data_IF_910549569586
#
_entry.id   IF_910549569586
#
_cell.length_a   1.000
_cell.length_b   1.000
_cell.length_c   1.000
_cell.angle_alpha   90.00
_cell.angle_beta   90.00
_cell.angle_gamma   90.00
#
_symmetry.space_group_name_H-M   'P 1'
#
loop_
_entity.id
_entity.type
_entity.pdbx_description
1 polymer ?
#
# COMPACT_ATOMS: atom_id res chain seq x y z
N UNK A 1 36.92 11.34 22.39
CA UNK A 1 36.67 10.67 20.36
C UNK A 1 36.97 9.15 20.15
N UNK A 2 35.50 8.60 20.64
CA UNK A 2 36.18 6.84 20.05
C UNK A 2 34.91 7.13 18.90
N UNK A 3 35.63 6.15 17.96
CA UNK A 3 35.00 5.72 16.99
C UNK A 3 34.02 4.81 16.90
N UNK A 4 32.83 5.23 16.53
CA UNK A 4 31.53 3.60 16.28
C UNK A 4 31.99 3.01 15.37
N UNK A 5 31.75 1.48 16.01
CA UNK A 5 31.80 0.38 15.25
C UNK A 5 30.62 0.56 14.93
N UNK A 6 30.26 0.16 13.59
CA UNK A 6 29.00 -0.14 12.39
C UNK A 6 29.39 -1.84 12.89
N UNK A 7 27.83 -2.28 13.17
CA UNK A 7 27.67 -3.60 13.39
C UNK A 7 26.96 -4.02 12.31
N UNK A 8 27.95 -4.86 11.42
CA UNK A 8 27.11 -5.71 10.35
C UNK A 8 25.89 -6.52 10.66
N UNK A 9 25.16 -6.33 10.75
CA UNK A 9 24.11 -7.93 11.04
C UNK A 9 24.01 -8.64 9.68
N UNK A 10 24.63 -10.03 9.74
CA UNK A 10 24.25 -11.17 9.15
C UNK A 10 23.01 -10.95 8.87
N UNK A 11 22.72 -11.19 7.38
CA UNK A 11 21.27 -11.69 6.48
C UNK A 11 21.07 -13.33 7.19
N UNK A 12 19.78 -13.66 7.53
CA UNK A 12 19.62 -14.99 7.80
C UNK A 12 19.58 -15.85 6.50
N UNK A 13 20.24 -16.85 6.03
CA UNK A 13 20.35 -17.19 4.76
C UNK A 13 19.32 -18.23 4.36
N UNK A 14 18.28 -17.87 3.43
CA UNK A 14 17.08 -19.24 3.03
C UNK A 14 18.17 -19.73 2.42
N UNK A 15 17.95 -21.03 3.22
CA UNK A 15 18.35 -22.77 2.66
C UNK A 15 17.36 -23.06 1.73
N UNK A 16 17.54 -22.28 0.31
CA UNK A 16 16.59 -23.05 -1.00
C UNK A 16 17.53 -24.09 -0.80
N UNK A 17 16.35 -25.19 -0.79
CA UNK A 17 17.13 -26.61 -1.55
C UNK A 17 16.76 -27.04 -3.19
N UNK A 18 17.54 -27.52 -3.37
CA UNK A 18 18.03 -27.42 -4.85
C UNK A 18 17.55 -28.79 -5.14
N UNK A 19 16.47 -28.59 -6.09
CA UNK A 19 16.19 -29.89 -6.98
C UNK A 19 17.69 -30.80 -7.87
N UNK A 20 17.27 -31.94 -7.81
CA UNK A 20 18.04 -32.32 -8.64
C UNK A 20 17.88 -32.56 -10.33
N UNK A 21 18.95 -32.12 -11.19
CA UNK A 21 18.50 -32.01 -12.43
C UNK A 21 19.40 -32.99 -13.30
N UNK A 22 19.48 -33.92 -13.70
CA UNK A 22 20.10 -34.65 -14.70
C UNK A 22 20.38 -34.55 -15.96
N UNK A 23 21.61 -34.19 -16.44
CA UNK A 23 22.00 -33.93 -17.58
C UNK A 23 22.47 -34.69 -18.70
N UNK A 24 21.38 -34.89 -19.56
CA UNK A 24 22.21 -35.18 -21.21
C UNK A 24 22.72 -34.75 -22.23
N UNK A 25 23.60 -35.02 -22.77
CA UNK A 25 24.28 -33.68 -23.81
C UNK A 25 24.29 -35.08 -25.34
N UNK A 26 24.73 -34.57 -26.17
CA UNK A 26 24.00 -33.74 -27.20
C UNK A 26 24.35 -34.21 -28.87
N UNK A 27 23.59 -33.64 -30.16
CA UNK A 27 24.21 -34.56 -31.13
C UNK A 27 23.70 -33.39 -32.54
N UNK A 28 24.81 -32.91 -33.82
CA UNK A 28 24.16 -32.58 -34.67
C UNK A 28 22.97 -31.13 -35.15
N UNK A 29 23.39 -30.06 -35.63
CA UNK A 29 24.21 -29.92 -36.55
C UNK A 29 23.70 -29.72 -37.86
N UNK A 30 23.81 -28.39 -38.51
CA UNK A 30 23.53 -27.59 -39.90
C UNK A 30 23.36 -25.90 -39.93
N UNK A 31 24.71 -25.09 -40.50
CA UNK A 31 24.24 -24.27 -41.70
C UNK A 31 22.91 -23.86 -42.24
N UNK A 32 23.45 -22.40 -42.10
CA UNK A 32 23.54 -21.04 -43.05
C UNK A 32 22.26 -20.30 -43.69
N UNK A 33 22.22 -18.90 -44.08
CA UNK A 33 21.60 -17.82 -44.06
C UNK A 33 20.86 -17.16 -43.32
N UNK A 34 20.83 -16.38 -42.96
CA UNK A 34 21.20 -14.90 -44.50
C UNK A 34 20.05 -13.67 -44.41
N UNK A 35 19.52 -12.77 -43.28
CA UNK A 35 18.90 -12.22 -43.81
C UNK A 35 18.72 -10.84 -42.99
N UNK A 36 19.53 -9.58 -43.05
CA UNK A 36 18.98 -8.38 -42.60
C UNK A 36 18.06 -7.85 -42.92
N UNK A 37 16.73 -7.54 -42.02
CA UNK A 37 15.70 -7.20 -42.41
C UNK A 37 15.61 -6.13 -41.57
N UNK A 38 15.91 -4.87 -41.99
CA UNK A 38 15.95 -3.51 -40.98
C UNK A 38 14.42 -3.40 -41.13
N UNK A 39 13.76 -2.88 -39.80
CA UNK A 39 12.49 -2.54 -39.10
C UNK A 39 12.83 -1.68 -38.57
N UNK A 40 12.39 -0.54 -39.10
CA UNK A 40 11.87 0.94 -38.07
C UNK A 40 11.16 0.78 -37.01
N UNK A 41 11.42 0.55 -36.01
CA UNK A 41 10.64 0.39 -34.44
C UNK A 41 10.08 2.02 -34.56
N UNK A 42 8.72 2.21 -34.84
CA UNK A 42 7.85 3.42 -34.28
C UNK A 42 7.85 3.69 -33.49
N UNK A 43 7.58 4.23 -32.61
CA UNK A 43 7.19 5.30 -31.63
C UNK A 43 5.66 4.61 -31.64
N UNK A 44 5.37 3.70 -30.84
CA UNK A 44 3.51 3.31 -31.03
C UNK A 44 3.28 2.69 -29.28
N UNK A 45 3.04 3.44 -28.92
CA UNK A 45 1.83 2.87 -27.62
C UNK A 45 2.65 1.64 -27.01
N UNK A 46 3.19 2.73 -25.76
CA UNK A 46 2.99 1.38 -24.49
C UNK A 46 1.75 0.62 -24.87
N UNK A 47 2.00 -0.84 -24.89
CA UNK A 47 1.21 -1.62 -24.75
C UNK A 47 0.68 -1.72 -23.23
N UNK A 48 -0.77 -1.45 -23.64
CA UNK A 48 -1.96 -2.16 -22.60
C UNK A 48 -1.65 -3.51 -21.88
N UNK A 49 -0.54 -4.00 -21.39
CA UNK A 49 -0.16 -5.52 -20.89
C UNK A 49 -1.38 -5.93 -20.93
N UNK A 50 -1.33 -6.94 -21.39
CA UNK A 50 -2.60 -8.08 -21.83
C UNK A 50 -3.08 -8.54 -19.76
N UNK A 51 -3.69 -7.41 -19.60
CA UNK A 51 -4.36 -7.85 -18.64
C UNK A 51 -5.49 -9.29 -18.43
N UNK A 52 -4.73 -10.43 -18.10
CA UNK A 52 -5.03 -11.68 -17.85
C UNK A 52 -6.56 -11.16 -17.45
N UNK A 53 -7.90 -12.16 -17.99
CA UNK A 53 -8.73 -12.24 -18.03
C UNK A 53 -8.77 -12.57 -16.55
N UNK A 54 -9.73 -11.23 -15.37
CA UNK A 54 -9.75 -11.52 -14.29
C UNK A 54 -10.63 -12.67 -13.73
N UNK A 55 -10.31 -13.10 -12.67
CA UNK A 55 -11.14 -14.57 -12.57
C UNK A 55 -12.66 -13.92 -11.63
N UNK A 56 -13.13 -14.39 -12.49
CA UNK A 56 -14.35 -14.86 -12.49
C UNK A 56 -15.63 -13.65 -11.36
N UNK A 57 -15.62 -12.33 -11.49
CA UNK A 57 -16.36 -11.47 -11.49
C UNK A 57 -17.09 -11.20 -12.53
N UNK A 58 -18.24 -11.18 -13.13
CA UNK A 58 -19.35 -10.69 -13.77
C UNK A 58 -18.95 -9.04 -13.90
N UNK A 59 -18.66 -7.95 -14.45
CA UNK A 59 -18.74 -7.01 -14.62
C UNK A 59 -20.11 -6.40 -14.26
N UNK A 60 -20.73 -5.93 -13.14
CA UNK A 60 -21.70 -5.22 -13.12
C UNK A 60 -21.94 -4.15 -14.14
N UNK A 61 -22.88 -3.55 -14.65
CA UNK A 61 -22.91 -2.34 -15.23
C UNK A 61 -22.61 -0.92 -14.94
N UNK A 62 -22.45 -1.26 -13.30
CA UNK A 62 -21.74 -0.16 -13.35
C UNK A 62 -20.33 -0.26 -12.11
N UNK A 63 -19.75 -0.91 -13.34
CA UNK A 63 -17.75 -1.52 -12.73
C UNK A 63 -17.23 -0.75 -13.93
N UNK A 64 -17.17 0.66 -13.49
CA UNK A 64 -16.14 1.92 -13.61
C UNK A 64 -15.15 1.28 -13.42
N UNK A 65 -13.77 0.89 -14.39
CA UNK A 65 -12.22 1.20 -14.07
C UNK A 65 -11.25 1.64 -13.09
N UNK A 66 -11.29 3.21 -12.85
CA UNK A 66 -11.48 3.62 -11.26
C UNK A 66 -12.23 2.63 -10.71
N UNK A 67 -13.23 2.39 -10.32
CA UNK A 67 -14.09 1.60 -9.18
C UNK A 67 -13.41 0.24 -8.82
N UNK A 68 -12.73 -0.59 -9.76
CA UNK A 68 -12.15 -1.71 -10.24
C UNK A 68 -10.76 -1.41 -9.24
N UNK A 69 -9.92 -0.08 -9.59
CA UNK A 69 -8.41 -0.16 -9.51
C UNK A 69 -8.80 0.35 -7.84
N UNK A 70 -9.80 0.55 -7.13
CA UNK A 70 -9.65 1.64 -6.12
C UNK A 70 -10.48 0.29 -4.82
N UNK A 71 -10.84 -0.30 -5.82
CA UNK A 71 -11.25 -1.53 -4.64
C UNK A 71 -10.09 -2.57 -4.08
N UNK A 72 -9.33 -2.75 -5.45
CA UNK A 72 -7.74 -3.72 -5.62
C UNK A 72 -7.06 -3.14 -4.45
N UNK A 73 -6.58 -1.50 -4.67
CA UNK A 73 -6.31 -1.05 -3.71
C UNK A 73 -6.33 -1.36 -2.31
N UNK A 74 -7.96 -0.81 -1.76
CA UNK A 74 -8.73 -0.79 -0.79
C UNK A 74 -8.20 -2.31 0.31
N UNK A 75 -8.61 -3.43 -1.40
CA UNK A 75 -8.49 -4.90 -0.34
C UNK A 75 -6.44 -5.08 -0.05
N UNK A 76 -5.96 -4.35 -0.47
CA UNK A 76 -4.19 -4.33 -0.28
C UNK A 76 -4.52 -3.86 1.26
N UNK A 77 -4.94 -2.37 1.55
CA UNK A 77 -5.17 -2.24 2.86
C UNK A 77 -5.35 -2.75 3.62
N UNK A 78 -6.61 -2.95 3.45
CA UNK A 78 -7.49 -4.23 4.48
C UNK A 78 -6.92 -5.49 4.94
N UNK A 79 -5.90 -5.98 4.06
CA UNK A 79 -5.08 -6.88 4.07
C UNK A 79 -3.01 -6.31 4.87
N UNK A 80 -2.99 -5.15 4.59
CA UNK A 80 -1.70 -4.87 5.56
C UNK A 80 -2.26 -4.61 6.44
N UNK A 81 -2.97 -3.67 6.82
CA UNK A 81 -3.87 -3.55 7.96
C UNK A 81 -4.00 -4.57 9.47
N UNK A 82 -4.91 -5.53 8.44
CA UNK A 82 -5.21 -7.36 9.46
C UNK A 82 -3.62 -7.49 9.88
N UNK A 83 -2.53 -8.12 9.29
CA UNK A 83 -1.74 -8.11 9.37
C UNK A 83 -1.01 -7.19 10.55
N UNK A 84 -0.62 -5.85 10.30
CA UNK A 84 -0.35 -5.42 11.27
C UNK A 84 -1.21 -5.47 13.01
N UNK A 85 -2.51 -5.54 12.85
CA UNK A 85 -3.27 -5.95 14.20
C UNK A 85 -3.10 -7.46 14.68
N UNK A 86 -2.85 -8.00 13.82
CA UNK A 86 -2.60 -9.83 14.07
C UNK A 86 -1.11 -9.87 14.74
N UNK A 87 -0.06 -8.83 14.45
CA UNK A 87 1.24 -8.82 15.07
C UNK A 87 1.40 -8.09 16.59
N UNK A 88 0.09 -6.80 16.40
CA UNK A 88 0.33 -6.57 17.82
C UNK A 88 -0.69 -7.79 18.70
N UNK A 89 -1.62 -8.53 18.38
CA UNK A 89 -1.96 -9.20 19.15
C UNK A 89 -1.26 -10.40 19.71
N UNK A 90 -0.03 -10.65 18.89
CA UNK A 90 0.85 -11.82 18.48
C UNK A 90 2.36 -10.91 19.71
N UNK A 91 2.28 -9.55 20.15
CA UNK A 91 3.40 -9.07 20.32
C UNK A 91 3.12 -9.46 22.28
N UNK A 92 1.98 -9.84 22.83
CA UNK A 92 1.73 -10.06 23.82
C UNK A 92 1.83 -12.07 23.96
N UNK A 93 0.75 -13.20 23.03
CA UNK A 93 0.78 -13.95 23.27
C UNK A 93 1.96 -14.76 22.99
N UNK A 94 2.50 -14.43 21.57
CA UNK A 94 3.62 -15.16 21.13
C UNK A 94 4.43 -14.50 20.40
N UNK A 95 5.46 -14.00 20.85
CA UNK A 95 6.96 -12.98 20.42
C UNK A 95 6.93 -13.50 19.00
N UNK A 96 7.22 -14.64 19.38
CA UNK A 96 8.38 -15.35 18.29
C UNK A 96 7.56 -15.65 16.75
N UNK A 97 6.34 -15.69 17.15
CA UNK A 97 5.30 -15.48 16.20
C UNK A 97 5.40 -14.10 15.43
N UNK A 98 5.40 -13.09 16.21
CA UNK A 98 5.32 -11.85 15.90
C UNK A 98 6.83 -10.83 15.31
N UNK A 99 7.68 -11.77 15.45
CA UNK A 99 8.80 -11.51 15.16
C UNK A 99 8.74 -12.13 13.42
N UNK A 100 8.72 -13.36 13.72
CA UNK A 100 8.89 -14.09 12.41
C UNK A 100 7.81 -13.60 11.14
N UNK A 101 6.37 -12.94 11.58
CA UNK A 101 5.57 -12.52 10.72
C UNK A 101 6.19 -11.33 10.48
N UNK A 102 6.76 -10.06 11.13
CA UNK A 102 7.16 -9.17 10.96
C UNK A 102 8.14 -8.97 9.94
N UNK A 103 9.17 -10.04 9.83
CA UNK A 103 10.40 -10.35 8.86
C UNK A 103 9.44 -10.37 7.65
N UNK A 104 8.17 -11.46 7.49
CA UNK A 104 7.82 -11.96 6.70
C UNK A 104 7.34 -10.67 6.01
N UNK A 105 6.77 -9.74 6.48
CA UNK A 105 5.53 -8.73 6.26
C UNK A 105 6.68 -7.40 5.46
N UNK A 106 8.19 -7.31 5.68
CA UNK A 106 9.15 -6.33 5.53
C UNK A 106 9.70 -7.29 4.30
N UNK A 107 9.84 -8.41 4.13
CA UNK A 107 10.23 -9.26 3.09
C UNK A 107 9.36 -9.21 1.97
N UNK A 108 8.11 -9.49 2.00
CA UNK A 108 7.13 -9.27 1.31
C UNK A 108 6.10 -8.43 1.13
N UNK A 109 6.67 -6.79 1.19
CA UNK A 109 5.76 -5.92 1.59
C UNK A 109 4.37 -6.22 0.34
N UNK A 110 2.98 -5.69 0.80
CA UNK A 110 1.79 -5.35 -0.15
C UNK A 110 2.08 -3.95 -1.00
N UNK A 111 2.61 -4.16 -2.13
CA UNK A 111 3.02 -3.17 -3.22
C UNK A 111 1.61 -2.04 -3.29
N UNK A 112 1.43 -1.12 -3.14
CA UNK A 112 0.54 0.31 -3.53
C UNK A 112 0.06 0.31 -5.00
N UNK A 113 1.12 -0.17 -6.19
CA UNK A 113 1.13 0.11 -7.78
C UNK A 113 1.50 -1.68 -8.03
N UNK A 114 0.51 -2.10 -9.21
CA UNK A 114 0.80 -3.27 -9.78
C UNK A 114 0.03 -3.85 -10.23
N UNK A 115 0.53 -4.54 -10.58
CA UNK A 115 -0.68 -6.06 -11.19
C UNK A 115 -1.44 -6.47 -9.93
N UNK A 116 -2.87 -5.97 -10.15
CA UNK A 116 -4.34 -6.10 -9.33
C UNK A 116 -3.99 -7.47 -8.53
N UNK A 117 -3.26 -8.38 -8.68
CA UNK A 117 -3.41 -9.55 -7.41
C UNK A 117 -1.95 -9.40 -6.58
N UNK A 118 -1.25 -8.57 -6.73
CA UNK A 118 -0.35 -8.12 -5.96
C UNK A 118 -0.80 -6.87 -4.89
N UNK A 119 -1.66 -5.77 -5.75
CA UNK A 119 -1.98 -4.81 -4.80
C UNK A 119 -3.42 -5.34 -4.05
N UNK A 120 -4.19 -6.50 -4.54
CA UNK A 120 -5.01 -6.66 -3.34
C UNK A 120 -4.50 -7.01 -1.94
N UNK A 121 -3.35 -7.50 -2.12
CA UNK A 121 -3.08 -8.19 -1.38
C UNK A 121 -2.99 -10.38 -1.30
N UNK A 122 -3.73 -10.20 -2.06
CA UNK A 122 -4.00 -11.70 -2.82
C UNK A 122 -2.86 -12.24 -2.64
N UNK A 123 -1.68 -12.31 -3.90
CA UNK A 123 -0.24 -12.72 -4.02
C UNK A 123 0.14 -12.94 -2.88
N UNK A 124 -0.06 -12.08 -1.75
CA UNK A 124 0.92 -11.90 -0.17
C UNK A 124 0.07 -13.06 0.29
N UNK A 125 -1.24 -13.14 0.24
CA UNK A 125 -1.85 -14.49 0.84
C UNK A 125 -1.59 -15.70 0.55
N UNK A 126 -1.72 -16.08 -0.73
CA UNK A 126 -1.37 -17.33 -1.56
C UNK A 126 -0.09 -17.60 -1.42
N UNK A 127 0.77 -16.81 -0.81
CA UNK A 127 2.44 -17.16 -0.88
C UNK A 127 2.31 -17.65 0.74
N UNK A 128 2.05 -17.07 1.94
CA UNK A 128 1.44 -17.43 3.00
C UNK A 128 0.63 -19.29 3.23
N UNK A 129 -0.24 -19.06 2.33
CA UNK A 129 -0.93 -20.23 2.15
C UNK A 129 -0.24 -21.75 1.82
N UNK A 130 0.37 -21.15 0.74
CA UNK A 130 1.72 -22.12 -0.32
C UNK A 130 2.33 -22.67 0.75
N UNK A 131 2.97 -21.81 1.50
CA UNK A 131 4.39 -22.33 2.61
C UNK A 131 4.27 -23.61 3.61
N UNK A 132 5.25 -24.21 3.58
CA UNK A 132 5.37 -24.79 4.29
C UNK A 132 5.74 -24.73 5.86
N UNK A 133 5.53 -25.49 6.77
CA UNK A 133 5.54 -25.39 8.27
C UNK A 133 7.12 -24.45 8.18
N UNK A 134 6.93 -23.44 8.80
CA UNK A 134 8.55 -23.11 9.00
C UNK A 134 9.01 -22.83 10.30
N UNK A 135 10.10 -23.35 10.79
CA UNK A 135 11.08 -22.86 11.91
C UNK A 135 11.49 -21.53 12.23
N UNK A 136 10.87 -21.29 13.63
CA UNK A 136 11.63 -19.47 13.57
C UNK A 136 12.56 -19.83 15.06
N UNK A 137 13.43 -19.01 15.39
CA UNK A 137 13.92 -18.54 16.46
C UNK A 137 13.99 -17.33 17.09
N UNK A 138 13.17 -16.90 18.53
CA UNK A 138 13.45 -16.08 18.64
C UNK A 138 14.22 -15.67 19.54
N UNK A 139 14.91 -14.57 18.52
CA UNK A 139 16.03 -14.11 18.32
C UNK A 139 16.48 -12.37 18.89
N UNK A 140 16.19 -12.26 20.53
CA UNK A 140 16.18 -11.36 21.39
C UNK A 140 17.41 -10.44 21.41
N UNK A 141 17.79 -10.11 20.29
CA UNK A 141 19.50 -9.35 20.27
C UNK A 141 19.88 -8.46 21.64
N UNK A 142 20.29 -8.70 22.58
CA UNK A 142 20.64 -8.12 23.71
C UNK A 142 20.27 -9.00 25.11
N UNK A 143 20.29 -10.57 24.96
CA UNK A 143 20.14 -11.19 25.76
C UNK A 143 21.07 -12.41 25.88
N UNK A 144 21.66 -12.49 26.85
CA UNK A 144 23.09 -13.36 27.33
C UNK A 144 22.53 -14.49 26.45
N UNK A 145 23.77 -15.10 25.65
CA UNK A 145 23.69 -16.14 25.10
C UNK A 145 22.96 -17.68 25.72
N UNK A 146 23.15 -17.54 27.57
CA UNK A 146 22.82 -19.05 28.24
C UNK A 146 21.91 -18.38 28.44
N UNK A 147 20.91 -17.72 28.26
CA UNK A 147 19.36 -17.24 27.97
C UNK A 147 18.50 -17.96 26.80
N UNK A 148 19.40 -18.17 25.77
CA UNK A 148 18.43 -18.57 24.50
C UNK A 148 18.32 -19.81 24.62
N UNK A 149 16.80 -19.85 24.02
CA UNK A 149 16.08 -21.34 24.14
C UNK A 149 16.58 -21.76 22.79
N UNK A 150 17.15 -23.02 22.58
CA UNK A 150 17.46 -23.88 21.71
C UNK A 150 16.43 -24.51 20.97
N UNK A 151 15.40 -24.26 21.23
CA UNK A 151 14.28 -25.55 20.69
C UNK A 151 13.29 -24.04 19.59
N UNK A 152 13.62 -24.56 18.20
CA UNK A 152 13.37 -23.91 17.42
C UNK A 152 11.90 -24.00 17.19
N UNK A 153 11.30 -23.25 17.46
CA UNK A 153 9.48 -22.99 17.47
C UNK A 153 9.18 -23.45 15.94
N UNK A 154 8.22 -24.51 15.26
CA UNK A 154 7.19 -24.90 14.38
C UNK A 154 6.16 -23.20 14.23
N UNK A 155 6.75 -22.77 13.51
CA UNK A 155 5.12 -21.95 12.73
C UNK A 155 4.19 -22.51 11.46
N UNK A 156 3.18 -22.28 11.38
CA UNK A 156 2.08 -22.89 10.57
C UNK A 156 2.02 -21.22 9.64
N UNK A 157 2.28 -21.17 8.74
CA UNK A 157 1.91 -20.09 7.78
C UNK A 157 0.21 -19.71 6.90
N UNK A 158 -0.02 -21.01 7.33
CA UNK A 158 -1.56 -21.35 6.62
C UNK A 158 -2.22 -20.77 7.49
N UNK A 159 -2.29 -20.86 9.00
CA UNK A 159 -3.07 -21.10 10.27
C UNK A 159 -2.91 -19.13 10.14
N UNK A 160 -1.89 -18.63 10.00
CA UNK A 160 -1.71 -17.14 10.00
C UNK A 160 -2.25 -16.46 8.99
N UNK A 161 -2.16 -17.14 8.15
CA UNK A 161 -3.41 -16.60 6.87
C UNK A 161 -4.60 -16.37 6.87
N UNK A 162 -4.90 -17.77 7.22
CA UNK A 162 -6.48 -17.94 7.69
C UNK A 162 -7.07 -16.36 9.06
N UNK A 163 -5.93 -16.34 10.00
CA UNK A 163 -6.18 -15.51 11.26
C UNK A 163 -6.43 -14.06 10.29
N UNK A 164 -5.35 -13.67 9.48
CA UNK A 164 -5.53 -12.57 8.90
C UNK A 164 -6.59 -12.02 7.96
N UNK A 165 -7.17 -13.13 7.28
CA UNK A 165 -8.43 -13.25 6.14
C UNK A 165 -9.84 -13.09 7.27
N UNK A 166 -9.52 -14.05 8.35
CA UNK A 166 -10.78 -13.31 9.66
C UNK A 166 -10.78 -11.72 9.90
N UNK A 167 -9.92 -11.62 10.26
CA UNK A 167 -9.57 -9.86 11.05
C UNK A 167 -10.07 -9.34 9.61
N UNK A 168 -9.14 -9.26 7.98
CA UNK A 168 -9.37 -8.66 7.42
C UNK A 168 -10.68 -8.32 6.86
N UNK A 169 -12.12 -9.58 7.21
CA UNK A 169 -13.01 -9.25 7.29
C UNK A 169 -13.88 -8.69 8.14
N UNK A 170 -13.37 -8.49 9.63
CA UNK A 170 -13.76 -7.72 10.68
C UNK A 170 -13.68 -6.18 10.32
N UNK A 171 -12.74 -6.09 10.06
CA UNK A 171 -11.85 -4.57 9.62
C UNK A 171 -12.84 -4.09 8.29
N UNK A 172 -13.22 -4.81 7.41
CA UNK A 172 -14.01 -4.33 6.19
C UNK A 172 -15.51 -3.98 6.82
N UNK A 173 -16.18 -4.86 7.50
CA UNK A 173 -17.59 -4.49 8.09
C UNK A 173 -17.20 -2.90 9.27
N UNK A 174 -16.72 -3.14 9.94
CA UNK A 174 -15.84 -1.66 10.45
C UNK A 174 -16.38 -0.70 9.42
N UNK A 175 -14.96 -0.67 8.42
CA UNK A 175 -14.74 0.34 7.60
C UNK A 175 -16.08 1.10 6.81
N UNK A 176 -16.99 -0.26 6.58
CA UNK A 176 -18.66 0.17 5.47
C UNK A 176 -18.85 1.21 6.81
N UNK A 177 -19.39 0.34 7.82
CA UNK A 177 -19.89 1.37 8.82
C UNK A 177 -19.30 2.92 9.17
N UNK A 178 -17.99 3.68 9.14
CA UNK A 178 -17.34 4.57 9.46
C UNK A 178 -17.82 4.83 8.21
N UNK A 179 -17.43 4.58 6.73
CA UNK A 179 -17.82 5.48 5.73
C UNK A 179 -19.11 5.85 5.35
N UNK A 180 -20.16 5.08 5.89
CA UNK A 180 -21.67 6.27 6.31
C UNK A 180 -21.51 6.92 6.63
N UNK A 181 -20.45 7.83 7.58
CA UNK A 181 -20.87 8.44 8.19
C UNK A 181 -20.37 9.82 7.28
N UNK A 182 -19.32 9.93 6.77
CA UNK A 182 -18.52 11.08 5.84
C UNK A 182 -19.36 12.17 5.18
N UNK A 183 -21.01 11.80 5.44
CA UNK A 183 -21.53 12.74 4.59
C UNK A 183 -21.72 13.91 5.54
N UNK A 184 -22.03 13.27 6.64
CA UNK A 184 -22.72 13.86 8.34
C UNK A 184 -21.21 14.87 8.12
N UNK A 185 -20.08 14.24 8.40
CA UNK A 185 -18.81 15.00 8.50
C UNK A 185 -18.34 15.85 7.65
N UNK A 186 -18.81 15.75 6.60
CA UNK A 186 -18.37 16.61 5.67
C UNK A 186 -19.50 17.93 5.80
N UNK A 187 -20.59 17.70 5.98
CA UNK A 187 -21.84 18.70 6.36
C UNK A 187 -21.25 19.56 7.56
N UNK A 188 -20.60 18.77 8.55
CA UNK A 188 -20.27 19.68 9.54
C UNK A 188 -18.82 20.58 9.30
N UNK A 189 -18.05 20.29 8.50
CA UNK A 189 -16.85 20.75 7.67
C UNK A 189 -17.22 21.72 6.99
N UNK A 190 -18.22 21.82 6.46
CA UNK A 190 -18.84 22.74 5.69
C UNK A 190 -19.41 23.87 6.41
N UNK A 191 -20.09 23.35 7.68
CA UNK A 191 -20.85 24.36 8.43
C UNK A 191 -19.83 25.17 9.14
N UNK A 192 -18.84 24.63 9.88
CA UNK A 192 -17.79 25.06 10.82
C UNK A 192 -16.87 26.15 9.93
N UNK A 193 -16.53 25.62 8.40
CA UNK A 193 -15.86 26.32 7.41
C UNK A 193 -16.50 27.69 7.50
N UNK A 194 -17.91 28.01 7.07
CA UNK A 194 -19.01 28.62 6.40
C UNK A 194 -18.83 29.49 7.91
N UNK A 195 -19.14 28.92 8.98
CA UNK A 195 -19.17 30.05 10.19
C UNK A 195 -17.77 30.71 10.66
N UNK A 196 -16.25 29.92 10.22
CA UNK A 196 -15.36 30.68 10.37
C UNK A 196 -15.04 31.80 9.44
N UNK A 197 -15.75 31.69 8.30
CA UNK A 197 -15.54 32.59 7.27
C UNK A 197 -16.45 33.81 7.46
N UNK A 198 -17.58 33.75 8.31
CA UNK A 198 -18.67 35.62 9.22
C UNK A 198 -17.61 35.86 10.68
N UNK A 199 -16.84 34.68 11.16
CA UNK A 199 -16.11 35.49 12.57
C UNK A 199 -15.60 36.85 11.97
N UNK A 200 -15.93 38.13 12.40
CA UNK A 200 -15.21 39.35 12.39
C UNK A 200 -13.68 39.36 12.40
N UNK A 201 -12.70 38.66 12.97
CA UNK A 201 -11.55 38.35 13.52
C UNK A 201 -10.79 38.39 12.09
N UNK A 202 -11.10 38.30 10.88
CA UNK A 202 -10.32 37.98 9.64
C UNK A 202 -11.27 38.80 8.23
N UNK A 203 -11.84 39.70 8.77
CA UNK A 203 -12.37 40.98 7.93
C UNK A 203 -10.93 41.81 8.47
N UNK A 204 -10.17 42.18 7.23
CA UNK A 204 -9.12 43.38 7.57
C UNK A 204 -9.62 44.32 8.00
N UNK A 205 -9.37 45.12 9.05
CA UNK A 205 -9.56 46.23 9.77
C UNK A 205 -9.08 47.16 8.82
N UNK A 206 -9.87 47.49 7.94
CA UNK A 206 -10.03 48.87 7.33
C UNK A 206 -9.73 49.63 8.12
N UNK A 207 -8.31 50.41 8.09
CA UNK A 207 -7.98 51.34 9.44
C UNK A 207 -8.52 52.54 8.68
N UNK A 208 -9.57 53.05 9.25
CA UNK A 208 -10.52 54.14 8.92
C UNK A 208 -8.66 55.50 8.41
N UNK A 209 -8.40 55.65 8.63
CA UNK A 209 -7.24 56.09 8.11
C UNK A 209 -6.61 55.92 6.38
N UNK A 210 -7.18 55.28 6.09
CA UNK A 210 -6.77 54.44 4.72
C UNK A 210 -8.00 54.75 3.64
N UNK A 211 -9.08 55.27 4.31
CA UNK A 211 -10.63 55.41 3.71
C UNK A 211 -10.35 56.77 2.75
N UNK A 212 -9.72 57.82 2.75
CA UNK A 212 -9.20 59.18 2.61
C UNK A 212 -8.67 59.97 1.55
N UNK A 213 -8.71 59.22 0.44
CA UNK A 213 -7.28 59.18 -0.76
C UNK A 213 -8.28 58.40 -1.96
N UNK A 214 -9.24 57.44 -1.56
CA UNK A 214 -10.00 56.98 -2.94
C UNK A 214 -11.04 58.15 -3.76
N UNK A 215 -10.40 59.02 -4.93
CA UNK A 215 -10.95 59.69 -5.61
C UNK A 215 -11.62 59.35 -6.65
N UNK A 216 -13.08 57.82 -6.58
CA UNK A 216 -12.98 57.37 -7.06
C UNK A 216 -13.41 57.94 -8.97
N UNK A 217 -13.08 57.92 -10.11
CA UNK A 217 -13.40 58.28 -11.10
C UNK A 217 -14.30 57.90 -11.69
N UNK A 218 -14.99 57.15 -11.26
CA UNK A 218 -16.50 56.57 -11.73
C UNK A 218 -17.67 57.07 -11.19
N UNK A 219 -17.62 57.89 -10.51
CA UNK A 219 -18.87 59.06 -9.74
C UNK A 219 -18.78 60.60 -10.52
N UNK A 220 -18.17 60.71 -11.59
CA UNK A 220 -18.52 62.08 -12.05
C UNK A 220 -19.59 61.32 -13.73
N UNK A 221 -20.82 61.60 -13.23
CA UNK A 221 -21.59 61.11 -13.89
C UNK A 221 -21.91 62.49 -14.68
N UNK A 222 -21.90 63.30 -16.12
CA UNK A 222 -22.02 64.36 -16.60
C UNK A 222 -23.55 65.10 -16.68
N UNK A 223 -24.50 63.96 -15.84
CA UNK A 223 -25.73 64.69 -16.38
C UNK A 223 -26.81 65.78 -15.35
N UNK A 224 -26.06 66.41 -14.18
CA UNK A 224 -26.42 66.58 -12.54
C UNK A 224 -26.41 67.97 -12.92
N UNK A 225 -25.72 69.06 -13.52
CA UNK A 225 -25.76 70.33 -14.29
C UNK A 225 -26.38 70.62 -15.14
N UNK A 226 -27.84 70.46 -15.05
CA UNK A 226 -28.74 71.70 -15.81
C UNK A 226 -30.01 71.61 -15.02
N UNK A 227 -30.29 72.29 -14.20
CA UNK A 227 -31.64 73.30 -13.85
C UNK A 227 -30.90 74.34 -12.62
#
# INVERSE_FOLDING_TARGET
>A
MHPSQAINKPKPAFVGGSAISSRSLPQHGCRRHGRQVQQRSSFSGEAQSERRPRRSRPAGLDDTPLRVDNRDVLMGLLTERATKTLIFYLMELNPTLMQWLEYYLQANPIPRQGSWDDVSGDNFLRKLLSMPVAQTRWDFSGRDEMFLKDSSLGVDPRNIAQRIMEIRSQIAKEWVEELKQVSEENAILMRETVTSSFTLANLPVLDPSQATSGTHPELLHPDFDQR
#
